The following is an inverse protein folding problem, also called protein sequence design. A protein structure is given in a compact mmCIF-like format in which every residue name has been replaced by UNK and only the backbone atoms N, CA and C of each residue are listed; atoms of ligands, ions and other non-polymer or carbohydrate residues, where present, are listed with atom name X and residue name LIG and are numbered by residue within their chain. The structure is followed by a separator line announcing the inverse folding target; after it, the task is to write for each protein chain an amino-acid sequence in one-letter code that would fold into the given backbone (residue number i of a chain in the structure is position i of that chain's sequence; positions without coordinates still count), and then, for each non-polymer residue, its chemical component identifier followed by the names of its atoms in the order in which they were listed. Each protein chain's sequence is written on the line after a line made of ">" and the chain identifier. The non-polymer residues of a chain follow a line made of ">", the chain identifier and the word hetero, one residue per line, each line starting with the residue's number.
data_IF_472036334698
#
_entry.id   IF_472036334698
#
_cell.length_a   1.000
_cell.length_b   1.000
_cell.length_c   1.000
_cell.angle_alpha   90.00
_cell.angle_beta   90.00
_cell.angle_gamma   90.00
#
_symmetry.space_group_name_H-M   'P 1'
#
loop_
_entity.id
_entity.type
_entity.pdbx_description
1 polymer ?
#
# COMPACT_ATOMS: atom_id res chain seq x y z
N UNK A 1 76.24 -38.54 -15.80
CA UNK A 1 75.39 -37.78 -16.04
C UNK A 1 73.75 -38.25 -16.56
N UNK A 2 72.85 -38.46 -15.53
CA UNK A 2 71.58 -38.94 -16.34
C UNK A 2 70.81 -38.49 -15.88
N UNK A 3 69.87 -36.98 -15.98
CA UNK A 3 68.98 -35.99 -15.64
C UNK A 3 67.99 -36.18 -16.20
N UNK A 4 67.19 -37.18 -16.52
CA UNK A 4 66.35 -36.97 -17.82
C UNK A 4 65.41 -37.94 -17.56
N UNK A 5 64.35 -38.41 -16.14
CA UNK A 5 63.11 -39.20 -16.09
C UNK A 5 62.53 -38.63 -14.99
N UNK A 6 62.70 -37.36 -13.68
CA UNK A 6 62.18 -37.00 -13.10
C UNK A 6 61.38 -35.83 -13.40
N UNK A 7 61.78 -35.17 -14.58
CA UNK A 7 60.63 -34.32 -15.47
C UNK A 7 59.81 -34.53 -15.80
N UNK A 8 59.78 -35.54 -16.66
CA UNK A 8 58.44 -36.20 -17.60
C UNK A 8 57.53 -36.40 -16.46
N UNK A 9 57.89 -37.17 -15.24
CA UNK A 9 56.84 -37.74 -14.04
C UNK A 9 55.86 -36.43 -13.58
N UNK A 10 56.53 -35.40 -13.40
CA UNK A 10 56.60 -33.76 -12.81
C UNK A 10 55.17 -33.09 -13.77
N UNK A 11 55.85 -33.59 -14.86
CA UNK A 11 54.95 -32.78 -16.00
C UNK A 11 53.19 -33.36 -16.55
N UNK A 12 53.60 -34.68 -16.88
CA UNK A 12 52.42 -35.53 -16.41
C UNK A 12 51.25 -35.58 -15.26
N UNK A 13 51.80 -35.49 -14.07
CA UNK A 13 51.14 -35.35 -12.62
C UNK A 13 50.56 -33.77 -12.95
N UNK A 14 51.17 -32.59 -13.57
CA UNK A 14 50.84 -31.32 -13.32
C UNK A 14 49.59 -31.26 -14.87
N UNK A 15 49.93 -31.96 -15.74
CA UNK A 15 48.77 -32.27 -16.80
C UNK A 15 47.34 -32.76 -16.30
N UNK A 16 47.52 -34.32 -15.65
CA UNK A 16 46.44 -34.54 -14.40
C UNK A 16 45.78 -33.80 -13.82
N UNK A 17 46.42 -32.89 -12.92
CA UNK A 17 45.61 -31.78 -12.12
C UNK A 17 45.30 -30.79 -12.80
N UNK A 18 45.47 -30.15 -13.89
CA UNK A 18 44.82 -29.50 -14.63
C UNK A 18 43.43 -30.06 -15.04
N UNK A 19 43.62 -31.18 -15.79
CA UNK A 19 42.31 -31.53 -16.40
C UNK A 19 41.32 -32.25 -15.55
N UNK A 20 41.49 -32.33 -14.66
CA UNK A 20 40.38 -32.26 -12.97
C UNK A 20 39.79 -30.78 -12.14
N UNK A 21 41.31 -29.81 -12.27
CA UNK A 21 39.99 -28.80 -12.33
C UNK A 21 39.61 -27.58 -13.08
N UNK A 22 39.68 -27.82 -14.06
CA UNK A 22 39.02 -27.14 -15.62
C UNK A 22 37.46 -27.59 -15.01
N UNK A 23 37.10 -28.85 -15.23
CA UNK A 23 35.59 -29.45 -15.00
C UNK A 23 35.10 -29.06 -13.78
N UNK A 24 36.00 -29.47 -12.58
CA UNK A 24 35.48 -28.96 -11.26
C UNK A 24 34.89 -27.48 -10.80
N UNK A 25 36.08 -26.17 -11.64
CA UNK A 25 35.93 -24.95 -11.70
C UNK A 25 34.55 -24.81 -12.39
N UNK A 26 34.45 -25.37 -13.55
CA UNK A 26 32.99 -25.34 -14.72
C UNK A 26 31.70 -26.15 -13.83
N UNK A 27 31.83 -26.55 -13.28
CA UNK A 27 30.45 -27.59 -12.34
C UNK A 27 30.52 -27.05 -11.28
N UNK A 28 31.72 -25.86 -10.45
CA UNK A 28 31.23 -24.96 -8.99
C UNK A 28 30.92 -23.71 -9.91
N UNK A 29 31.26 -22.92 -11.47
CA UNK A 29 30.23 -21.98 -11.58
C UNK A 29 28.75 -21.96 -12.19
N UNK A 30 28.41 -22.92 -12.34
CA UNK A 30 27.02 -23.47 -12.11
C UNK A 30 26.37 -23.10 -11.47
N UNK A 31 27.06 -23.46 -10.38
CA UNK A 31 26.16 -23.24 -8.61
C UNK A 31 26.09 -22.00 -8.36
N UNK A 32 26.51 -21.28 -8.47
CA UNK A 32 26.78 -19.60 -8.48
C UNK A 32 25.97 -18.79 -9.74
N UNK A 33 24.72 -19.43 -10.22
CA UNK A 33 23.54 -18.53 -9.82
C UNK A 33 23.20 -17.94 -8.98
N UNK A 34 23.38 -16.66 -8.75
CA UNK A 34 22.60 -16.42 -7.31
C UNK A 34 21.40 -16.11 -7.52
N UNK A 35 20.26 -17.28 -7.08
CA UNK A 35 19.53 -16.48 -6.76
C UNK A 35 19.05 -15.01 -6.17
N UNK A 36 18.96 -14.07 -7.17
CA UNK A 36 19.29 -12.75 -6.43
C UNK A 36 17.86 -12.68 -6.21
N UNK A 37 17.57 -12.29 -4.83
CA UNK A 37 16.54 -12.13 -4.04
C UNK A 37 15.63 -11.66 -5.02
N UNK A 38 14.38 -12.54 -5.29
CA UNK A 38 13.97 -11.85 -6.23
C UNK A 38 13.19 -10.57 -5.70
N UNK A 39 13.13 -9.67 -6.50
CA UNK A 39 12.96 -8.08 -6.16
C UNK A 39 11.32 -7.91 -5.94
N UNK A 40 10.93 -7.45 -4.87
CA UNK A 40 10.10 -7.41 -4.13
C UNK A 40 8.56 -7.74 -5.47
N UNK A 41 7.73 -8.50 -5.91
CA UNK A 41 6.79 -8.37 -6.85
C UNK A 41 5.57 -7.71 -6.54
N UNK A 42 4.71 -6.71 -7.18
CA UNK A 42 4.09 -6.31 -6.42
C UNK A 42 3.02 -7.45 -6.32
N UNK A 43 2.03 -7.41 -4.98
CA UNK A 43 0.76 -7.85 -4.42
C UNK A 43 0.35 -7.78 -6.38
N UNK A 44 -0.72 -9.44 -6.34
CA UNK A 44 -1.58 -9.63 -7.31
C UNK A 44 -2.52 -10.93 -7.28
N UNK A 45 -3.48 -10.57 -7.65
CA UNK A 45 -3.85 -12.05 -7.15
C UNK A 45 -4.69 -12.05 -8.64
N UNK A 46 -5.22 -13.73 -9.56
CA UNK A 46 -5.52 -13.88 -10.57
C UNK A 46 -6.93 -14.21 -10.51
N UNK A 47 -7.61 -14.13 -11.38
CA UNK A 47 -9.01 -14.09 -11.67
C UNK A 47 -9.51 -13.44 -10.36
N UNK A 48 -9.08 -12.06 -10.16
CA UNK A 48 -9.27 -10.98 -9.76
C UNK A 48 -9.20 -9.37 -9.79
N UNK A 49 -10.43 -8.69 -9.44
CA UNK A 49 -10.38 -6.94 -9.85
C UNK A 49 -11.00 -6.32 -8.64
N UNK A 50 -10.38 -5.48 -8.31
CA UNK A 50 -11.14 -4.09 -7.74
C UNK A 50 -11.83 -3.50 -8.37
N UNK A 51 -13.35 -3.33 -7.72
CA UNK A 51 -14.31 -2.87 -8.41
C UNK A 51 -14.94 -1.24 -7.70
N UNK A 52 -15.42 -0.70 -8.60
CA UNK A 52 -15.55 0.38 -7.63
C UNK A 52 -15.11 2.08 -7.24
N UNK A 53 -13.60 1.64 -7.81
CA UNK A 53 -12.65 2.40 -8.22
C UNK A 53 -11.60 2.43 -9.24
N UNK A 54 -12.57 2.25 -10.59
CA UNK A 54 -11.71 2.52 -11.72
C UNK A 54 -11.81 4.08 -12.52
N UNK A 55 -10.53 4.58 -12.51
CA UNK A 55 -10.28 6.25 -12.68
C UNK A 55 -10.26 5.91 -13.93
N UNK A 56 -9.76 5.18 -15.35
CA UNK A 56 -9.41 4.63 -16.14
C UNK A 56 -9.58 3.87 -17.07
N UNK A 57 -10.12 3.43 -18.09
CA UNK A 57 -10.22 2.00 -18.88
C UNK A 57 -10.03 2.57 -20.24
N UNK A 58 -8.82 1.48 -20.56
CA UNK A 58 -8.03 1.28 -22.07
C UNK A 58 -8.70 0.09 -22.48
N UNK A 59 -8.70 -0.17 -23.84
CA UNK A 59 -9.23 -1.41 -24.98
C UNK A 59 -8.03 -1.58 -25.62
N UNK A 60 -8.08 -2.97 -25.96
CA UNK A 60 -7.17 -3.28 -27.17
C UNK A 60 -5.65 -3.25 -26.26
N UNK A 61 -5.63 -3.73 -25.27
CA UNK A 61 -4.32 -4.06 -24.07
C UNK A 61 -3.67 -5.38 -24.69
N UNK A 62 -2.88 -5.58 -24.39
CA UNK A 62 -2.38 -6.96 -24.64
C UNK A 62 -1.67 -7.59 -23.64
N UNK A 63 -1.05 -6.83 -22.69
CA UNK A 63 -0.14 -7.36 -21.67
C UNK A 63 -0.72 -6.48 -20.49
N UNK A 64 -0.22 -6.83 -18.95
CA UNK A 64 -0.50 -6.50 -17.93
C UNK A 64 1.06 -5.74 -17.72
N UNK A 65 1.56 -5.88 -18.69
CA UNK A 65 2.86 -4.93 -18.30
C UNK A 65 2.67 -3.50 -19.21
N UNK A 66 1.68 -3.34 -20.45
CA UNK A 66 1.33 -2.23 -21.17
C UNK A 66 0.24 -1.69 -20.00
N UNK A 67 -0.38 -2.23 -19.01
CA UNK A 67 -1.01 -1.83 -18.36
C UNK A 67 -0.67 -1.27 -17.40
N UNK A 68 0.48 -1.49 -16.79
CA UNK A 68 1.13 -0.90 -15.75
C UNK A 68 1.86 0.19 -16.28
N UNK A 69 2.02 0.31 -17.66
CA UNK A 69 2.74 1.79 -17.78
C UNK A 69 1.76 2.67 -18.13
N UNK A 70 0.49 2.25 -18.64
CA UNK A 70 -0.68 3.49 -18.71
C UNK A 70 -0.79 4.14 -16.87
N UNK A 71 -0.45 2.93 -16.38
CA UNK A 71 -0.87 3.37 -14.67
C UNK A 71 0.39 4.29 -13.91
N UNK A 72 1.12 4.50 -14.28
CA UNK A 72 2.87 5.14 -14.22
C UNK A 72 1.96 6.53 -14.77
N UNK A 73 1.70 6.91 -15.67
CA UNK A 73 1.08 7.87 -16.10
C UNK A 73 0.11 8.68 -15.84
N UNK A 74 -0.77 7.81 -14.65
CA UNK A 74 -1.90 8.47 -13.91
C UNK A 74 -1.47 8.43 -12.21
N UNK A 75 -1.27 9.76 -11.66
CA UNK A 75 -0.38 10.17 -10.07
C UNK A 75 -1.38 8.96 -9.54
N UNK A 76 -2.84 9.36 -9.74
CA UNK A 76 -3.61 8.49 -8.49
C UNK A 76 -3.95 7.11 -8.89
N UNK A 77 -3.18 6.44 -9.62
CA UNK A 77 -3.11 5.08 -10.09
C UNK A 77 -2.67 3.82 -8.99
N UNK A 78 -3.29 3.63 -8.01
CA UNK A 78 -2.53 2.44 -7.32
C UNK A 78 -2.85 0.89 -7.22
N UNK A 79 -3.77 0.40 -8.19
CA UNK A 79 -3.65 -0.65 -9.09
C UNK A 79 -4.26 -1.07 -10.40
N UNK A 80 -4.00 -1.93 -10.76
CA UNK A 80 -4.81 -2.25 -12.61
C UNK A 80 -5.71 -3.49 -12.14
N UNK A 81 -6.86 -3.68 -13.13
CA UNK A 81 -7.14 -4.88 -13.50
C UNK A 81 -6.31 -5.01 -14.82
N UNK A 82 -6.08 -6.40 -15.37
CA UNK A 82 -5.89 -6.83 -16.57
C UNK A 82 -6.83 -7.54 -17.10
N UNK A 83 -7.97 -7.16 -17.67
CA UNK A 83 -9.05 -8.68 -17.77
C UNK A 83 -8.47 -8.87 -19.45
N UNK A 84 -7.20 -9.93 -19.45
CA UNK A 84 -6.94 -10.24 -20.91
C UNK A 84 -8.16 -11.47 -21.57
N UNK A 85 -8.84 -11.59 -21.83
CA UNK A 85 -10.20 -11.93 -21.59
C UNK A 85 -10.43 -11.28 -22.73
N UNK A 86 -10.81 -9.63 -22.80
CA UNK A 86 -11.21 -8.66 -23.28
C UNK A 86 -10.31 -7.71 -23.46
N UNK A 87 -9.04 -7.78 -23.24
CA UNK A 87 -8.13 -6.80 -23.74
C UNK A 87 -8.41 -5.64 -23.04
N UNK A 88 -8.80 -5.42 -21.76
CA UNK A 88 -9.03 -4.39 -21.41
C UNK A 88 -8.18 -4.25 -20.22
N UNK A 89 -8.20 -2.72 -20.21
CA UNK A 89 -7.19 -2.56 -18.78
C UNK A 89 -7.51 -1.69 -18.29
N UNK A 90 -8.09 -2.06 -16.71
CA UNK A 90 -8.77 -0.55 -16.23
C UNK A 90 -7.84 -0.12 -15.02
N UNK A 91 -7.26 1.14 -14.72
CA UNK A 91 -6.44 1.56 -13.96
C UNK A 91 -7.32 2.50 -12.89
N UNK A 92 -6.93 1.77 -11.27
CA UNK A 92 -7.57 2.05 -9.90
C UNK A 92 -6.94 3.36 -9.12
N UNK A 93 -7.59 3.86 -8.36
CA UNK A 93 -7.45 5.11 -7.30
C UNK A 93 -7.32 4.22 -6.27
N UNK A 94 -7.85 2.70 -6.28
CA UNK A 94 -7.60 1.76 -4.59
C UNK A 94 -6.85 0.93 -4.76
N UNK A 95 -6.37 0.13 -3.70
CA UNK A 95 -5.75 -1.36 -3.66
C UNK A 95 -6.21 -2.14 -3.00
N UNK A 96 -6.06 -3.39 -2.54
CA UNK A 96 -6.29 -4.76 -1.83
C UNK A 96 -6.25 -3.89 -0.30
N UNK A 97 -5.05 -3.31 -0.04
CA UNK A 97 -4.65 -2.50 1.57
C UNK A 97 -5.86 -1.95 1.69
N UNK A 98 -6.29 -0.55 0.60
CA UNK A 98 -7.13 0.67 0.88
C UNK A 98 -8.88 -0.14 0.86
N UNK A 99 -8.67 -0.87 0.26
CA UNK A 99 -10.56 -1.17 0.26
C UNK A 99 -10.65 -2.67 -0.53
N UNK A 100 -9.91 -3.46 0.61
CA UNK A 100 -9.80 -5.10 0.72
C UNK A 100 -11.85 -5.76 -0.07
N UNK A 101 -12.49 -5.16 0.51
CA UNK A 101 -14.10 -5.74 0.10
C UNK A 101 -13.98 -5.24 -1.36
N UNK A 102 -13.63 -4.29 -2.09
CA UNK A 102 -13.94 -3.88 -3.58
C UNK A 102 -12.69 -5.30 -4.37
N UNK A 103 -12.19 -6.18 -4.08
CA UNK A 103 -11.38 -7.26 -4.31
C UNK A 103 -12.03 -8.28 -4.60
N UNK A 104 -12.89 -8.21 -5.87
CA UNK A 104 -13.86 -9.57 -5.75
C UNK A 104 -13.40 -10.20 -7.21
N UNK A 105 -14.02 -11.46 -7.15
CA UNK A 105 -13.57 -12.31 -7.78
C UNK A 105 -13.92 -11.95 -9.54
N UNK A 106 -13.10 -12.25 -10.13
CA UNK A 106 -13.59 -12.37 -11.87
C UNK A 106 -13.21 -12.87 -13.02
N UNK A 107 -13.19 -14.05 -13.28
CA UNK A 107 -13.22 -14.67 -14.12
C UNK A 107 -12.21 -13.68 -15.41
N UNK A 108 -11.21 -14.14 -15.82
CA UNK A 108 -10.43 -14.26 -16.98
C UNK A 108 -9.97 -12.43 -16.25
N UNK A 109 -9.78 -11.98 -14.89
CA UNK A 109 -9.02 -10.47 -14.96
C UNK A 109 -7.58 -11.00 -14.07
N UNK A 110 -6.92 -10.52 -14.49
CA UNK A 110 -5.49 -10.49 -13.25
C UNK A 110 -5.85 -8.60 -12.59
N UNK A 111 -5.55 -8.70 -11.27
CA UNK A 111 -5.60 -7.52 -10.40
C UNK A 111 -4.07 -7.61 -10.07
N UNK A 112 -3.69 -6.45 -9.94
CA UNK A 112 -1.88 -5.91 -9.66
C UNK A 112 -1.68 -4.58 -8.43
N UNK A 113 -1.28 -4.59 -7.81
CA UNK A 113 -0.77 -3.22 -6.98
C UNK A 113 0.52 -2.42 -7.92
N UNK A 114 0.26 -1.16 -7.96
CA UNK A 114 1.20 -0.17 -8.77
C UNK A 114 2.72 -0.59 -7.92
N UNK A 115 3.80 -1.00 -8.02
CA UNK A 115 4.86 -1.14 -7.40
C UNK A 115 5.64 0.28 -6.83
N UNK A 116 5.30 1.01 -7.59
CA UNK A 116 6.22 2.34 -7.74
C UNK A 116 5.08 3.41 -6.05
N UNK A 117 3.92 2.91 -6.19
CA UNK A 117 2.98 4.09 -5.13
C UNK A 117 2.64 3.19 -4.26
N UNK A 118 3.27 2.89 -3.26
CA UNK A 118 2.75 2.36 -1.58
C UNK A 118 1.57 3.31 -1.34
N UNK A 119 0.80 2.83 -0.44
CA UNK A 119 -0.44 3.59 0.66
C UNK A 119 0.38 3.33 1.12
N UNK A 120 0.57 4.70 2.47
CA UNK A 120 0.43 5.10 3.63
C UNK A 120 -0.84 4.40 4.56
N UNK A 121 -1.64 3.85 4.29
CA UNK A 121 -2.80 3.27 5.14
C UNK A 121 -3.11 2.61 4.46
N UNK A 122 -3.66 1.34 5.43
CA UNK A 122 -4.72 0.16 5.24
C UNK A 122 -6.06 0.06 5.84
N UNK A 123 -6.55 -0.67 5.02
CA UNK A 123 -8.20 -0.29 6.27
C UNK A 123 -8.32 -1.62 7.39
N UNK A 124 -9.08 -1.28 8.14
CA UNK A 124 -9.00 -1.87 9.68
C UNK A 124 -10.20 -3.26 9.16
N UNK A 125 -10.92 -3.15 8.23
CA UNK A 125 -11.66 -4.91 7.56
C UNK A 125 -10.83 -5.87 7.77
N UNK A 126 -9.57 -5.30 7.36
CA UNK A 126 -8.25 -6.24 7.26
C UNK A 126 -7.74 -7.46 8.44
N UNK A 127 -8.27 -6.52 9.59
CA UNK A 127 -8.43 -7.08 11.16
C UNK A 127 -9.52 -7.36 11.54
N UNK A 128 -9.01 -8.22 12.44
CA UNK A 128 -10.32 -8.37 13.57
C UNK A 128 -10.37 -7.84 14.89
N UNK A 129 -11.61 -7.29 14.75
CA UNK A 129 -11.80 -6.09 16.17
C UNK A 129 -11.10 -6.99 17.73
N UNK A 130 -9.99 -6.46 18.13
CA UNK A 130 -9.73 -4.98 18.13
C UNK A 130 -8.31 -4.20 17.86
N UNK A 131 -7.65 -4.79 16.78
CA UNK A 131 -6.83 -4.91 16.33
C UNK A 131 -7.13 -3.96 15.26
N UNK A 132 -6.08 -2.52 14.75
CA UNK A 132 -5.95 -1.98 13.79
C UNK A 132 -4.96 -2.38 12.88
N UNK A 133 -5.50 -2.23 11.34
CA UNK A 133 -4.25 -1.88 10.49
C UNK A 133 -3.29 -1.29 10.27
N UNK A 134 -2.26 -1.33 10.36
CA UNK A 134 -0.92 -0.90 9.91
C UNK A 134 -0.10 -1.56 8.80
N UNK A 135 0.25 -0.74 7.56
CA UNK A 135 1.57 -1.66 6.79
C UNK A 135 2.50 -1.81 7.16
N UNK A 136 2.71 -3.07 6.49
CA UNK A 136 4.12 -3.17 6.66
C UNK A 136 5.23 -2.55 6.48
N UNK A 137 6.73 -2.43 6.65
CA UNK A 137 7.81 -1.70 6.45
C UNK A 137 8.14 -1.97 5.02
N UNK A 138 7.86 -3.09 4.46
CA UNK A 138 7.94 -3.19 2.83
C UNK A 138 6.77 -3.03 2.23
N UNK A 139 5.33 -2.05 2.81
CA UNK A 139 4.66 -1.02 2.05
C UNK A 139 4.06 -1.86 0.83
N UNK A 140 3.89 -3.44 1.00
CA UNK A 140 3.05 -4.17 0.12
C UNK A 140 2.10 -5.04 1.00
N UNK A 141 1.82 -5.01 2.42
CA UNK A 141 1.25 -5.85 3.40
C UNK A 141 0.80 -4.84 4.55
N UNK A 142 0.36 -5.58 5.39
CA UNK A 142 -0.04 -5.11 6.41
C UNK A 142 0.04 -6.03 7.35
N UNK A 143 0.08 -5.10 8.91
CA UNK A 143 0.13 -5.99 10.47
C UNK A 143 -1.59 -5.60 11.02
N UNK A 144 -1.80 -6.22 11.91
CA UNK A 144 -3.29 -5.76 12.50
C UNK A 144 -1.90 -5.98 14.38
N UNK A 145 -2.12 -4.65 14.60
CA UNK A 145 -1.39 -4.23 15.97
C UNK A 145 -3.07 -3.41 17.26
N UNK A 146 -2.81 -3.80 18.66
CA UNK A 146 -3.33 -3.53 19.15
C UNK A 146 -3.61 -1.52 19.13
N UNK A 147 -4.79 -1.10 19.19
CA UNK A 147 -4.70 0.13 19.19
C UNK A 147 -4.06 0.83 20.08
N UNK A 148 -3.81 0.82 21.30
CA UNK A 148 -2.90 1.33 22.25
C UNK A 148 -1.34 1.29 21.71
N UNK A 149 -0.76 0.45 21.26
CA UNK A 149 0.53 0.58 20.32
C UNK A 149 0.06 2.10 18.99
N UNK A 150 -0.83 2.13 18.54
CA UNK A 150 -1.42 3.22 17.65
C UNK A 150 -1.57 4.42 17.91
N UNK A 151 -0.43 5.14 18.63
CA UNK A 151 -1.10 6.73 19.24
C UNK A 151 -0.17 7.64 18.30
N UNK A 152 -1.04 7.65 17.21
CA UNK A 152 -0.75 9.29 16.49
C UNK A 152 -1.59 10.05 16.84
N UNK A 153 -0.75 11.34 17.64
CA UNK A 153 -0.80 11.81 18.39
C UNK A 153 -0.83 13.38 17.49
N UNK A 154 -1.66 14.09 17.02
CA UNK A 154 -1.80 15.33 16.42
C UNK A 154 -1.33 16.37 17.27
N UNK A 155 -0.59 17.31 17.28
CA UNK A 155 -0.64 18.07 17.89
C UNK A 155 -0.79 20.01 17.54
N UNK A 156 -1.67 20.95 17.82
CA UNK A 156 -2.05 21.89 17.23
C UNK A 156 -1.47 23.33 18.68
N UNK A 157 -0.66 23.94 18.78
CA UNK A 157 0.27 24.42 19.66
C UNK A 157 -0.19 25.86 19.47
N UNK A 158 -0.61 26.32 17.94
CA UNK A 158 -0.78 28.09 17.91
C UNK A 158 -2.12 28.07 18.35
N UNK A 159 -2.90 27.64 18.92
CA UNK A 159 -4.17 28.02 19.31
C UNK A 159 -5.06 28.78 18.35
N UNK A 160 -5.39 28.26 16.88
CA UNK A 160 -5.69 28.94 16.11
C UNK A 160 -6.08 28.59 14.75
N UNK A 161 -7.50 28.91 14.95
CA UNK A 161 -8.66 28.24 13.89
C UNK A 161 -7.86 28.14 12.62
N UNK A 162 -6.72 28.15 12.44
CA UNK A 162 -5.73 27.86 10.85
C UNK A 162 -4.98 26.40 11.57
N UNK A 163 -5.28 25.99 12.50
CA UNK A 163 -4.39 25.24 13.52
C UNK A 163 -4.86 23.98 12.66
N UNK A 164 -5.37 23.67 12.01
CA UNK A 164 -6.71 22.01 11.92
C UNK A 164 -5.98 21.43 10.75
N UNK A 165 -6.68 20.00 10.50
CA UNK A 165 -6.37 18.92 9.79
C UNK A 165 -7.63 18.91 8.97
N UNK A 166 -7.52 19.34 7.91
CA UNK A 166 -8.76 19.32 6.55
C UNK A 166 -8.83 18.04 5.61
N UNK A 167 -9.69 17.54 5.66
CA UNK A 167 -9.64 16.09 4.53
C UNK A 167 -11.03 16.95 3.81
N UNK A 168 -10.97 16.97 2.34
CA UNK A 168 -11.85 17.48 1.79
C UNK A 168 -12.55 15.71 0.62
N UNK A 169 -13.70 16.01 1.08
CA UNK A 169 -14.41 14.66 0.47
C UNK A 169 -14.51 14.77 -1.12
N UNK A 170 -14.46 13.58 -1.48
CA UNK A 170 -15.32 13.78 -2.86
C UNK A 170 -16.56 14.23 -3.22
N UNK A 171 -16.98 15.06 -4.29
CA UNK A 171 -18.53 15.38 -3.91
C UNK A 171 -19.61 14.19 -4.03
N UNK A 172 -19.17 13.55 -4.50
CA UNK A 172 -20.28 12.58 -4.39
C UNK A 172 -20.68 11.28 -3.22
N UNK A 173 -19.75 12.05 -2.01
CA UNK A 173 -19.89 11.19 -0.44
C UNK A 173 -21.04 12.06 -0.31
N UNK A 174 -22.18 11.44 0.17
CA UNK A 174 -22.81 11.86 1.32
C UNK A 174 -23.23 10.77 3.00
N UNK A 175 -22.69 11.91 3.60
CA UNK A 175 -22.78 10.90 5.18
C UNK A 175 -24.21 10.89 5.73
N UNK A 176 -24.79 9.24 5.98
CA UNK A 176 -25.46 8.57 5.84
C UNK A 176 -25.21 8.32 7.41
N UNK A 177 -24.93 7.77 8.08
CA UNK A 177 -23.97 7.52 9.49
C UNK A 177 -22.43 7.88 9.43
N UNK A 178 -22.15 8.32 11.28
CA UNK A 178 -20.98 8.21 11.20
C UNK A 178 -20.75 8.23 12.83
N UNK A 179 -19.36 7.41 12.51
CA UNK A 179 -18.56 7.19 14.44
C UNK A 179 -17.16 7.67 14.77
N UNK A 180 -17.29 8.70 15.75
CA UNK A 180 -16.20 9.13 16.48
C UNK A 180 -15.74 8.62 17.21
N UNK A 181 -14.43 8.53 17.77
CA UNK A 181 -13.66 8.18 18.71
C UNK A 181 -12.45 8.61 18.60
N UNK A 182 -11.95 9.55 19.75
CA UNK A 182 -10.60 9.87 19.71
C UNK A 182 -10.57 10.50 21.37
N UNK A 183 -8.93 10.60 22.04
CA UNK A 183 -8.80 10.99 23.31
C UNK A 183 -8.20 12.16 22.46
N UNK A 184 -8.70 13.57 23.40
CA UNK A 184 -8.20 14.46 23.62
C UNK A 184 -7.72 15.47 24.84
N UNK A 185 -6.38 16.20 24.69
CA UNK A 185 -5.68 16.44 25.51
C UNK A 185 -6.28 18.28 25.31
N UNK A 186 -6.85 18.46 26.01
CA UNK A 186 -7.66 19.90 26.06
C UNK A 186 -6.46 21.29 26.95
N UNK A 187 -6.20 22.33 26.68
CA UNK A 187 -5.48 23.38 27.47
C UNK A 187 -7.19 24.10 28.37
N UNK A 188 -6.47 23.89 29.62
CA UNK A 188 -7.61 24.41 30.32
C UNK A 188 -7.51 25.82 30.59
N UNK A 189 -6.75 26.34 29.89
CA UNK A 189 -7.12 27.86 30.32
C UNK A 189 -7.87 28.45 28.89
N UNK A 190 -8.52 27.80 27.58
CA UNK A 190 -9.44 28.00 26.69
C UNK A 190 -10.91 27.55 27.63
N UNK A 191 -11.56 28.48 27.29
CA UNK A 191 -13.51 28.00 27.25
C UNK A 191 -13.78 27.11 26.33
N UNK A 192 -13.13 27.08 25.11
CA UNK A 192 -14.09 25.93 24.42
C UNK A 192 -12.90 25.56 23.29
N UNK A 193 -13.15 24.37 22.66
CA UNK A 193 -12.45 23.98 22.00
C UNK A 193 -13.18 22.74 20.87
N UNK A 194 -12.62 23.23 19.15
CA UNK A 194 -13.10 22.70 18.30
C UNK A 194 -12.84 21.49 18.43
N UNK A 195 -13.06 20.21 18.40
CA UNK A 195 -12.48 18.96 18.06
C UNK A 195 -12.62 18.45 16.97
N UNK A 196 -13.78 18.10 15.91
CA UNK A 196 -14.07 17.89 14.74
C UNK A 196 -15.37 18.98 14.31
N UNK A 197 -15.18 19.26 12.97
CA UNK A 197 -16.24 19.77 12.17
C UNK A 197 -16.58 18.67 10.72
N UNK A 198 -17.83 18.66 10.31
CA UNK A 198 -18.03 18.68 8.85
C UNK A 198 -19.08 19.00 8.78
N UNK A 199 -18.48 19.50 7.19
CA UNK A 199 -19.17 20.46 6.52
C UNK A 199 -19.66 20.39 5.43
N UNK A 200 -20.62 20.53 4.75
CA UNK A 200 -21.57 20.28 3.87
C UNK A 200 -21.11 21.67 2.90
N UNK A 201 -21.66 21.38 1.84
CA UNK A 201 -21.72 23.10 0.69
C UNK A 201 -22.54 23.62 1.15
N UNK A 202 -23.74 23.62 1.74
CA UNK A 202 -24.44 24.57 2.16
C UNK A 202 -24.39 25.00 3.79
N UNK A 203 -23.96 23.99 4.59
CA UNK A 203 -23.54 24.49 5.72
C UNK A 203 -21.64 24.10 6.40
N UNK A 204 -21.11 25.12 6.93
CA UNK A 204 -19.65 24.80 6.84
C UNK A 204 -19.66 23.87 8.34
N UNK A 205 -21.08 23.91 9.20
CA UNK A 205 -20.48 23.10 10.93
C UNK A 205 -21.83 22.65 10.73
N UNK A 206 -22.61 21.75 9.79
CA UNK A 206 -23.61 20.62 9.47
C UNK A 206 -23.38 19.52 10.91
N UNK A 207 -22.11 18.95 11.38
CA UNK A 207 -22.26 18.40 12.54
C UNK A 207 -20.49 18.93 13.40
N UNK A 208 -20.61 19.58 14.84
CA UNK A 208 -19.33 19.91 15.12
C UNK A 208 -19.35 19.09 16.61
N UNK A 209 -18.78 18.63 17.15
CA UNK A 209 -17.96 18.77 18.40
C UNK A 209 -17.37 19.36 19.03
N UNK A 210 -17.41 20.04 20.31
CA UNK A 210 -16.59 20.77 21.08
C UNK A 210 -16.23 20.77 22.57
N UNK A 211 -15.47 20.60 23.26
CA UNK A 211 -15.33 20.70 24.62
C UNK A 211 -15.33 22.11 24.94
N UNK A 212 -16.28 22.53 26.04
CA UNK A 212 -16.60 23.60 27.22
C UNK A 212 -15.57 22.65 28.50
N UNK A 213 -15.12 23.87 29.28
CA UNK A 213 -14.91 23.76 30.53
C UNK A 213 -15.11 22.69 31.35
N UNK A 214 -16.63 22.47 31.12
CA UNK A 214 -17.63 21.72 31.71
C UNK A 214 -17.99 19.97 31.27
N UNK A 215 -18.36 20.70 29.85
CA UNK A 215 -19.22 19.93 29.25
C UNK A 215 -18.65 19.34 27.74
N UNK A 216 -18.79 18.34 26.85
CA UNK A 216 -18.57 18.07 25.76
C UNK A 216 -20.15 18.06 24.58
N UNK A 217 -19.88 18.57 23.88
CA UNK A 217 -21.57 18.76 23.02
C UNK A 217 -21.06 18.21 21.59
N UNK A 218 -22.02 17.64 21.46
CA UNK A 218 -22.44 17.36 19.93
C UNK A 218 -23.30 17.89 19.15
N UNK A 219 -22.77 19.11 18.18
CA UNK A 219 -24.38 19.46 17.67
C UNK A 219 -24.54 19.02 16.34
N UNK A 220 -25.71 18.73 15.96
CA UNK A 220 -26.24 18.58 14.37
C UNK A 220 -26.60 19.77 13.80
N UNK A 221 -26.71 20.27 12.99
CA UNK A 221 -27.36 20.98 12.34
C UNK A 221 -29.02 20.41 11.76
N UNK A 222 -29.74 21.15 12.30
CA UNK A 222 -31.16 20.89 11.61
C UNK A 222 -31.52 21.30 10.81
N UNK A 223 -31.52 20.24 9.89
CA UNK A 223 -32.28 20.51 8.67
C UNK A 223 -33.36 20.41 8.76
N UNK A 224 -34.22 21.54 8.97
CA UNK A 224 -35.28 22.16 9.15
C UNK A 224 -35.45 21.61 7.76
N UNK A 225 -36.39 21.17 7.06
CA UNK A 225 -37.04 20.95 5.68
C UNK A 225 -38.00 22.19 5.18
#
# INVERSE_FOLDING_TARGET
>A
MRTGRDTDSKERSKLLRMEILVPVILLSLWKHGQAQSCQATAYSQFNHKIQGHVIKTHSAVKSSLQCTEKCELHADCYSINYCFSQGVCELNNANHLTNPESLVYSAGCHYLNYILRAVPICSNKLCSYPLVCKVDNNEQGHKCVPCEDVKEVMSFPRKSVQDKVELELQADVQLTAFTISMWVQADPNTDEHSLFCYGTVSDADEISVYLTKVYTVLEIADTME
#
